data_IF_873670137715
#
_entry.id   IF_873670137715
#
_cell.length_a   1.000
_cell.length_b   1.000
_cell.length_c   1.000
_cell.angle_alpha   90.00
_cell.angle_beta   90.00
_cell.angle_gamma   90.00
#
_symmetry.space_group_name_H-M   'P 1'
#
loop_
_entity.id
_entity.type
_entity.pdbx_description
1 polymer ?
#
# COMPACT_ATOMS: atom_id res chain seq x y z
N UNK A 1 4.68 -7.42 5.82
CA UNK A 1 4.14 -6.37 5.38
C UNK A 1 3.09 -5.47 6.61
N UNK A 2 3.78 -4.32 7.49
CA UNK A 2 2.55 -3.59 8.08
C UNK A 2 1.89 -2.81 7.17
N UNK A 3 0.69 -3.01 8.07
CA UNK A 3 -0.41 -1.97 7.25
C UNK A 3 -1.21 -2.05 7.86
N UNK A 4 -1.90 -0.65 7.44
CA UNK A 4 -3.31 0.30 7.93
C UNK A 4 -3.90 1.28 6.65
N UNK A 5 -5.08 1.68 7.79
CA UNK A 5 -6.06 2.50 6.59
C UNK A 5 -6.02 3.93 7.47
N UNK A 6 -6.19 4.48 6.73
CA UNK A 6 -6.97 6.32 7.34
C UNK A 6 -7.76 6.57 5.97
N UNK A 7 -9.19 7.17 6.68
CA UNK A 7 -9.81 7.71 5.25
C UNK A 7 -10.24 9.18 6.08
N UNK A 8 -11.07 10.06 4.85
CA UNK A 8 -12.02 11.01 4.93
C UNK A 8 -13.45 10.60 4.04
N UNK A 9 -13.98 11.84 4.00
CA UNK A 9 -14.98 12.10 3.13
C UNK A 9 -14.84 11.25 1.50
N UNK A 10 -14.02 11.86 1.38
CA UNK A 10 -12.97 11.96 -0.24
C UNK A 10 -12.17 10.97 -0.52
N UNK A 11 -11.54 10.15 0.34
CA UNK A 11 -10.18 9.69 0.43
C UNK A 11 -10.22 8.70 0.92
N UNK A 12 -9.60 7.01 0.69
CA UNK A 12 -9.06 5.91 1.56
C UNK A 12 -7.73 5.51 1.59
N UNK A 13 -7.38 5.64 2.09
CA UNK A 13 -5.63 5.58 2.19
C UNK A 13 -4.95 4.25 2.56
N UNK A 14 -4.40 3.45 1.68
CA UNK A 14 -3.58 2.03 2.70
C UNK A 14 -2.18 2.61 2.81
N UNK A 15 -1.20 2.24 4.23
CA UNK A 15 -0.44 2.29 4.00
C UNK A 15 0.76 1.16 3.89
N UNK A 16 1.57 0.68 3.29
CA UNK A 16 2.08 -0.61 3.33
C UNK A 16 3.80 -0.31 3.29
N UNK A 17 4.00 -0.63 4.46
CA UNK A 17 5.56 -0.29 5.27
C UNK A 17 5.89 -2.04 5.14
N UNK A 18 6.97 -1.96 4.79
CA UNK A 18 7.95 -3.02 4.32
C UNK A 18 9.19 -3.39 5.78
N UNK A 19 8.60 -4.19 6.68
CA UNK A 19 9.48 -4.80 7.28
C UNK A 19 10.06 -6.44 7.24
N UNK A 20 9.84 -6.28 6.07
CA UNK A 20 10.69 -8.06 5.60
C UNK A 20 12.30 -8.00 5.75
N UNK A 21 12.91 -8.93 6.93
CA UNK A 21 13.63 -8.74 6.85
C UNK A 21 14.55 -8.35 8.10
N UNK A 22 13.50 -7.54 8.51
CA UNK A 22 13.70 -6.63 9.75
C UNK A 22 12.87 -7.42 11.44
N UNK A 23 13.15 -7.20 12.24
CA UNK A 23 11.91 -6.90 13.26
C UNK A 23 11.39 -5.91 14.03
N UNK A 24 10.38 -5.74 14.86
CA UNK A 24 9.89 -4.51 14.72
C UNK A 24 9.99 -3.91 15.88
N UNK A 25 11.43 -3.33 15.92
CA UNK A 25 12.16 -2.51 16.82
C UNK A 25 12.33 -1.34 16.19
N UNK A 26 11.95 -0.41 16.19
CA UNK A 26 12.68 1.19 15.04
C UNK A 26 13.92 1.60 14.90
N UNK A 27 14.37 0.81 16.64
CA UNK A 27 15.66 1.50 16.55
C UNK A 27 16.72 0.71 16.86
N UNK A 28 17.78 1.49 15.59
CA UNK A 28 19.02 0.80 15.53
C UNK A 28 20.12 1.34 16.33
N UNK A 29 20.11 1.00 17.23
CA UNK A 29 21.69 1.20 17.97
C UNK A 29 23.05 0.89 17.73
N UNK A 30 22.92 -0.02 16.59
CA UNK A 30 24.29 -0.71 15.84
C UNK A 30 24.34 -0.49 14.58
N UNK A 31 23.04 0.39 14.49
CA UNK A 31 23.32 0.83 12.30
C UNK A 31 23.69 -0.25 11.31
N UNK A 32 22.94 -1.64 12.06
CA UNK A 32 23.17 -3.36 11.60
C UNK A 32 21.81 -3.21 10.99
N UNK A 33 20.82 -2.50 11.08
CA UNK A 33 19.21 -2.84 10.29
C UNK A 33 19.72 -3.37 8.65
N UNK A 34 19.13 -4.42 8.02
CA UNK A 34 19.29 -4.31 7.12
C UNK A 34 18.12 -3.85 5.64
N UNK A 35 18.58 -3.62 4.36
CA UNK A 35 17.45 -3.15 3.53
C UNK A 35 16.04 -4.01 3.50
N UNK A 36 15.15 -3.94 3.49
CA UNK A 36 14.05 -4.94 3.03
C UNK A 36 13.93 -5.95 2.11
N UNK A 37 13.41 -6.77 1.46
CA UNK A 37 13.22 -7.76 0.60
C UNK A 37 12.71 -6.89 -0.14
N UNK A 38 13.15 -6.35 -1.43
CA UNK A 38 11.83 -5.51 -2.51
C UNK A 38 10.67 -6.82 -2.95
N UNK A 39 9.99 -6.25 -3.08
CA UNK A 39 8.68 -7.43 -3.24
C UNK A 39 7.70 -6.67 -4.73
N UNK A 40 7.91 -7.55 -5.44
CA UNK A 40 7.42 -6.86 -6.67
C UNK A 40 6.13 -7.56 -6.61
N UNK A 41 4.73 -7.22 -7.41
CA UNK A 41 3.83 -7.53 -8.11
C UNK A 41 2.60 -7.99 -6.81
N UNK A 42 2.94 -6.97 -5.45
CA UNK A 42 1.79 -7.56 -4.88
C UNK A 42 0.38 -7.25 -5.08
N UNK A 43 -0.28 -8.48 -5.08
CA UNK A 43 -2.10 -8.91 -5.08
C UNK A 43 -2.43 -7.88 -4.08
N UNK A 44 -2.70 -6.74 -3.71
CA UNK A 44 -3.88 -6.16 -2.78
C UNK A 44 -5.57 -6.14 -2.54
N UNK A 45 -6.20 -7.08 -1.84
CA UNK A 45 -7.46 -6.93 -1.86
C UNK A 45 -7.91 -5.97 -0.35
N UNK A 46 -8.27 -4.90 -0.96
CA UNK A 46 -9.07 -3.63 -0.02
C UNK A 46 -10.66 -3.50 0.04
N UNK A 47 -11.09 -3.99 0.62
CA UNK A 47 -12.76 -3.88 1.07
C UNK A 47 -12.78 -2.48 1.49
N UNK A 48 -14.16 -1.62 1.02
CA UNK A 48 -14.67 -1.19 0.91
C UNK A 48 -16.12 -1.20 -0.03
N UNK A 49 -17.12 -0.46 0.94
CA UNK A 49 -18.37 0.11 0.16
C UNK A 49 -18.36 1.19 -0.31
N UNK A 50 -17.51 2.00 -0.45
CA UNK A 50 -17.22 3.27 -0.85
C UNK A 50 -17.17 2.75 -2.46
N UNK A 51 -18.22 3.99 -3.38
CA UNK A 51 -17.60 3.86 -4.64
C UNK A 51 -16.67 5.04 -5.25
N UNK A 52 -15.42 3.97 -5.17
CA UNK A 52 -13.60 4.59 -6.19
C UNK A 52 -14.01 4.63 -7.55
N UNK A 53 -13.53 6.24 -7.41
CA UNK A 53 -13.54 6.67 -9.38
C UNK A 53 -12.09 6.32 -9.63
N UNK A 54 -11.33 6.53 -8.65
CA UNK A 54 -9.62 6.28 -8.85
C UNK A 54 -8.63 6.07 -8.22
N UNK A 55 -7.81 5.00 -8.10
CA UNK A 55 -6.70 4.52 -7.46
C UNK A 55 -5.38 4.75 -7.90
N UNK A 56 -4.47 5.21 -7.10
CA UNK A 56 -2.92 5.91 -6.98
C UNK A 56 -1.90 5.07 -5.92
N UNK A 57 -1.08 5.08 -6.22
CA UNK A 57 0.13 5.03 -5.99
C UNK A 57 1.02 5.83 -5.59
N UNK A 58 1.69 5.96 -4.27
CA UNK A 58 3.10 7.22 -4.34
C UNK A 58 3.71 6.68 -3.32
N UNK A 59 4.94 6.87 -3.85
CA UNK A 59 6.34 6.46 -2.77
C UNK A 59 7.69 7.08 -2.44
N UNK A 60 8.26 7.77 -1.55
CA UNK A 60 9.53 8.43 -1.57
C UNK A 60 9.93 7.48 -2.06
N UNK A 61 10.09 6.53 -2.42
CA UNK A 61 11.30 5.05 -2.74
C UNK A 61 11.62 5.57 -4.22
N UNK A 62 10.61 5.30 -4.86
CA UNK A 62 10.55 5.71 -6.46
C UNK A 62 9.79 6.90 -6.97
N UNK A 63 10.87 7.35 -8.21
CA UNK A 63 9.76 8.35 -9.08
C UNK A 63 9.72 10.02 -8.60
N UNK A 64 10.19 9.84 -7.17
CA UNK A 64 10.28 11.40 -6.51
C UNK A 64 9.32 11.65 -5.88
N UNK A 65 8.10 10.73 -5.08
CA UNK A 65 7.17 10.87 -5.08
C UNK A 65 5.88 11.18 -5.70
N UNK A 66 6.21 11.04 -7.16
CA UNK A 66 5.01 11.37 -8.25
C UNK A 66 3.94 10.17 -8.34
N UNK A 67 2.46 10.49 -8.31
CA UNK A 67 1.08 9.69 -7.99
C UNK A 67 1.25 8.98 -9.13
N UNK A 68 1.71 7.63 -9.11
CA UNK A 68 0.96 7.15 -10.40
C UNK A 68 -0.33 6.14 -10.25
N UNK A 69 -0.62 6.05 -11.99
CA UNK A 69 -2.28 5.49 -11.58
C UNK A 69 -2.10 3.89 -11.29
N UNK A 70 -3.31 3.26 -10.43
CA UNK A 70 -3.11 1.99 -9.90
C UNK A 70 -4.67 1.33 -10.50
N UNK A 71 -4.10 0.46 -11.99
CA UNK A 71 -5.70 -0.10 -11.99
C UNK A 71 -6.14 -1.00 -11.07
N UNK A 72 -7.64 -0.99 -11.04
CA UNK A 72 -8.17 -2.08 -10.08
C UNK A 72 -9.17 -2.58 -10.67
N UNK A 73 -9.78 -4.05 -10.43
CA UNK A 73 -10.96 -4.55 -10.24
C UNK A 73 -11.90 -4.43 -9.39
N UNK A 74 -13.18 -4.34 -9.10
CA UNK A 74 -13.72 -4.35 -8.22
C UNK A 74 -14.57 -5.94 -7.95
N UNK A 75 -14.54 -6.62 -6.90
CA UNK A 75 -15.35 -7.99 -6.35
C UNK A 75 -16.09 -8.06 -5.78
N UNK A 76 -16.92 -9.34 -5.60
CA UNK A 76 -17.81 -9.33 -4.21
C UNK A 76 -17.77 -10.63 -3.69
N UNK A 77 -17.25 -10.89 -2.33
CA UNK A 77 -17.14 -11.92 -1.47
C UNK A 77 -17.85 -12.00 -0.30
N UNK A 78 -18.03 -12.97 0.41
CA UNK A 78 -19.31 -12.96 1.65
C UNK A 78 -18.57 -12.00 3.05
N UNK A 79 -17.20 -11.79 2.80
CA UNK A 79 -16.59 -10.60 3.53
C UNK A 79 -16.99 -8.91 3.22
N UNK A 80 -17.57 -8.69 1.81
CA UNK A 80 -17.91 -7.78 1.20
C UNK A 80 -17.50 -6.90 -0.26
N UNK A 81 -17.91 -6.17 -0.87
CA UNK A 81 -17.18 -5.64 -1.81
C UNK A 81 -15.97 -5.11 -1.75
N UNK A 82 -15.15 -5.52 -2.63
CA UNK A 82 -13.48 -5.11 -2.40
C UNK A 82 -13.42 -4.57 -3.35
N UNK A 83 -11.54 -4.02 -3.76
CA UNK A 83 -11.10 -3.55 -4.95
C UNK A 83 -10.06 -4.74 -4.82
N UNK A 84 -9.42 -5.00 -6.23
CA UNK A 84 -8.29 -5.57 -6.47
C UNK A 84 -7.18 -5.00 -7.18
N UNK A 85 -5.88 -4.55 -6.87
CA UNK A 85 -4.68 -3.97 -7.78
C UNK A 85 -3.73 -4.83 -7.11
N UNK A 86 -2.62 -4.32 -8.22
CA UNK A 86 -1.53 -4.56 -7.89
C UNK A 86 -0.22 -3.43 -8.20
N UNK A 87 0.45 -3.54 -6.96
CA UNK A 87 1.50 -3.00 -6.44
C UNK A 87 2.66 -3.49 -6.81
N UNK A 88 3.52 -2.76 -7.87
CA UNK A 88 4.09 -3.09 -9.25
C UNK A 88 5.62 -3.37 -7.97
N UNK A 89 5.91 -2.29 -7.26
CA UNK A 89 6.97 -2.70 -6.47
C UNK A 89 6.61 -1.72 -4.86
N UNK A 90 7.25 -2.56 -4.05
CA UNK A 90 7.30 -2.36 -2.43
C UNK A 90 8.59 -2.50 -2.03
N UNK A 91 9.83 -1.63 -1.71
CA UNK A 91 10.64 -1.13 -1.13
C UNK A 91 10.92 -1.05 0.12
N UNK A 92 10.44 0.10 0.53
CA UNK A 92 10.32 0.34 2.10
C UNK A 92 8.61 0.82 2.35
N UNK A 93 8.71 1.54 1.82
CA UNK A 93 7.41 2.23 2.13
C UNK A 93 6.38 2.74 0.77
N UNK A 94 4.97 2.40 0.63
CA UNK A 94 3.76 2.33 -0.77
C UNK A 94 2.83 3.19 0.35
N UNK A 95 2.49 4.49 -0.55
CA UNK A 95 1.03 5.08 0.32
C UNK A 95 -0.19 4.63 -1.39
N UNK A 96 -0.87 3.81 -0.96
CA UNK A 96 -1.91 3.77 -2.18
C UNK A 96 -2.98 4.27 -1.08
N UNK A 97 -4.25 5.32 -2.51
CA UNK A 97 -5.23 6.19 -1.87
C UNK A 97 -6.24 6.33 -3.12
N UNK A 98 -7.14 5.79 -2.73
CA UNK A 98 -8.36 5.58 -3.55
C UNK A 98 -9.15 6.86 -3.33
N UNK A 99 -9.70 7.28 -4.45
CA UNK A 99 -10.95 8.39 -4.63
C UNK A 99 -12.04 8.01 -4.66
N UNK A 100 -13.37 8.25 -4.19
CA UNK A 100 -14.24 8.28 -3.79
C UNK A 100 -14.88 8.98 -5.26
#
# INVERSE_FOLDING_TARGET
IWTYTKEDATHQILHLINLRNNDNLWVDEQGNKKDPEILHNLKVKFYTDKKISAAYLASPDYNGCESTPLPFETGKDPSGTYLQFTVGTLEYWGMVYLVS
#
